data_IF_003037297493
#
_entry.id   IF_003037297493
#
_cell.length_a   1.000
_cell.length_b   1.000
_cell.length_c   1.000
_cell.angle_alpha   90.00
_cell.angle_beta   90.00
_cell.angle_gamma   90.00
#
_symmetry.space_group_name_H-M   'P 1'
#
loop_
_entity.id
_entity.type
_entity.pdbx_description
1 polymer ?
#
# COMPACT_ATOMS: atom_id res chain seq x y z
N UNK A 1 25.31 -46.40 -42.14
CA UNK A 1 24.17 -46.67 -42.21
C UNK A 1 23.57 -47.37 -41.19
N UNK A 2 22.73 -47.02 -40.22
CA UNK A 2 22.10 -47.26 -38.89
C UNK A 2 21.69 -46.54 -37.84
N UNK A 3 20.64 -45.70 -38.06
CA UNK A 3 20.47 -44.97 -36.81
C UNK A 3 19.68 -46.09 -35.62
N UNK A 4 19.75 -46.15 -35.00
CA UNK A 4 18.89 -46.79 -34.12
C UNK A 4 18.41 -45.40 -33.03
N UNK A 5 16.77 -45.19 -32.95
CA UNK A 5 15.55 -44.43 -32.76
C UNK A 5 15.53 -44.86 -31.02
N UNK A 6 16.18 -44.16 -29.74
CA UNK A 6 15.34 -44.75 -28.48
C UNK A 6 13.59 -43.96 -28.66
N UNK A 7 12.85 -44.92 -28.20
CA UNK A 7 11.45 -44.46 -27.94
C UNK A 7 11.33 -43.67 -26.58
N UNK A 8 10.77 -42.30 -26.15
CA UNK A 8 10.44 -41.71 -25.02
C UNK A 8 9.64 -42.48 -24.36
N UNK A 9 9.58 -42.97 -23.18
CA UNK A 9 8.11 -43.09 -22.91
C UNK A 9 7.36 -42.13 -21.85
N UNK A 10 6.13 -42.25 -21.98
CA UNK A 10 5.36 -41.19 -21.17
C UNK A 10 5.01 -41.58 -19.96
N UNK A 11 5.72 -40.53 -19.13
CA UNK A 11 4.93 -40.57 -17.80
C UNK A 11 3.74 -39.78 -17.39
N UNK A 12 2.68 -40.00 -17.39
CA UNK A 12 1.59 -39.40 -16.89
C UNK A 12 1.55 -38.76 -15.54
N UNK A 13 1.53 -37.27 -15.66
CA UNK A 13 1.43 -36.93 -14.45
C UNK A 13 0.21 -37.05 -13.76
N UNK A 14 0.43 -37.28 -11.95
CA UNK A 14 -1.03 -37.01 -11.06
C UNK A 14 -1.74 -35.75 -11.20
N UNK A 15 -2.91 -35.95 -10.95
CA UNK A 15 -4.13 -34.89 -11.30
C UNK A 15 -3.90 -33.91 -9.85
N UNK A 16 -3.77 -32.52 -9.90
CA UNK A 16 -3.58 -31.77 -8.96
C UNK A 16 -5.07 -31.01 -8.81
N UNK A 17 -5.99 -31.39 -8.44
CA UNK A 17 -7.20 -31.14 -7.57
C UNK A 17 -6.58 -30.93 -6.31
N UNK A 18 -6.09 -30.10 -5.29
CA UNK A 18 -6.45 -29.54 -4.26
C UNK A 18 -5.31 -28.35 -3.98
N UNK A 19 -5.77 -27.19 -4.41
CA UNK A 19 -4.50 -25.86 -4.14
C UNK A 19 -5.67 -25.18 -4.26
N UNK A 20 -6.57 -24.87 -2.86
CA UNK A 20 -7.06 -23.95 -2.32
C UNK A 20 -6.11 -22.59 -2.10
N UNK A 21 -6.06 -21.89 -2.98
CA UNK A 21 -5.54 -20.57 -3.57
C UNK A 21 -6.64 -19.32 -3.23
N UNK A 22 -6.69 -19.29 -2.06
CA UNK A 22 -7.44 -17.79 -1.53
C UNK A 22 -6.62 -16.95 -2.00
N UNK A 23 -6.80 -16.65 -3.49
CA UNK A 23 -6.10 -15.09 -4.19
C UNK A 23 -7.13 -14.17 -3.30
N UNK A 24 -6.66 -13.43 -2.32
CA UNK A 24 -6.95 -12.32 -1.22
C UNK A 24 -6.61 -11.06 -3.14
N UNK A 25 -8.20 -10.90 -3.62
CA UNK A 25 -7.76 -9.71 -3.96
C UNK A 25 -7.94 -8.25 -3.05
N UNK A 26 -6.15 -7.94 -3.16
CA UNK A 26 -6.31 -6.34 -2.36
C UNK A 26 -7.67 -6.23 -2.44
N UNK A 27 -7.83 -4.72 -1.70
CA UNK A 27 -8.46 -3.82 -1.91
C UNK A 27 -8.63 -2.79 -2.92
N UNK A 28 -9.44 -2.68 -3.57
CA UNK A 28 -8.97 -1.60 -4.45
C UNK A 28 -8.03 -0.69 -4.53
N UNK A 29 -7.66 0.18 -3.63
CA UNK A 29 -6.97 1.40 -3.24
C UNK A 29 -5.17 1.02 -2.71
N UNK A 30 -4.91 -0.07 -2.83
CA UNK A 30 -4.06 -0.94 -2.76
C UNK A 30 -3.25 -1.27 -4.06
N UNK A 31 -3.91 -1.30 -5.11
CA UNK A 31 -3.45 -1.27 -6.62
C UNK A 31 -3.26 -0.30 -7.54
N UNK A 32 -3.35 0.95 -6.84
CA UNK A 32 -3.08 2.53 -7.21
C UNK A 32 -1.77 3.03 -6.47
N UNK A 33 -0.77 3.54 -7.86
CA UNK A 33 0.50 3.87 -7.21
C UNK A 33 0.69 5.56 -6.59
N UNK A 34 0.68 5.26 -5.09
CA UNK A 34 0.73 6.96 -4.74
C UNK A 34 1.23 8.28 -5.19
N UNK A 35 2.05 8.03 -6.42
CA UNK A 35 2.62 9.38 -7.22
C UNK A 35 2.02 9.41 -8.33
N UNK A 36 1.16 8.50 -8.83
CA UNK A 36 0.82 8.26 -9.84
C UNK A 36 -0.85 8.41 -10.08
N UNK A 37 -1.24 7.56 -9.71
CA UNK A 37 -2.78 7.46 -9.59
C UNK A 37 -2.78 5.80 -10.45
N UNK A 38 -2.04 5.58 -11.51
CA UNK A 38 -2.09 4.60 -12.29
C UNK A 38 -1.79 3.30 -11.32
N UNK A 39 -2.17 1.58 -12.02
CA UNK A 39 -2.00 0.43 -11.44
C UNK A 39 -0.57 -0.11 -11.99
N UNK A 40 -0.53 -1.59 -12.06
CA UNK A 40 0.92 -2.30 -13.08
C UNK A 40 1.23 -3.12 -11.94
N UNK A 41 2.40 -3.62 -12.12
CA UNK A 41 3.17 -3.98 -10.64
C UNK A 41 3.55 -3.10 -9.40
N UNK A 42 2.76 -3.47 -8.62
CA UNK A 42 2.74 -2.94 -6.99
C UNK A 42 3.44 -3.57 -6.07
N UNK A 43 4.36 -2.55 -5.44
CA UNK A 43 4.74 -2.65 -4.16
C UNK A 43 4.25 -2.00 -3.12
N UNK A 44 3.65 -2.81 -2.50
CA UNK A 44 3.08 -2.28 -0.75
C UNK A 44 4.04 -2.19 0.27
N UNK A 45 4.02 -0.66 0.78
CA UNK A 45 4.63 -0.19 1.75
C UNK A 45 3.99 -1.21 3.52
N UNK A 46 5.02 -1.95 3.81
CA UNK A 46 4.49 -2.76 5.11
C UNK A 46 4.45 -1.63 6.37
N UNK A 47 4.50 -0.67 6.21
CA UNK A 47 4.34 0.13 7.01
C UNK A 47 3.04 0.81 7.27
N UNK A 48 3.10 1.98 8.49
CA UNK A 48 2.05 2.33 8.56
C UNK A 48 0.99 3.42 7.57
N UNK A 49 1.83 3.43 6.58
CA UNK A 49 0.88 4.26 5.58
C UNK A 49 0.18 3.54 4.70
N UNK A 50 0.06 2.14 4.57
CA UNK A 50 0.00 0.95 3.80
C UNK A 50 -0.20 1.64 1.75
N UNK A 51 0.45 2.47 2.12
CA UNK A 51 0.65 3.05 0.62
C UNK A 51 1.17 1.95 -0.21
N UNK A 52 0.92 1.85 -1.68
CA UNK A 52 1.52 0.96 -2.91
C UNK A 52 2.27 2.37 -3.53
N UNK A 53 3.15 1.57 -4.56
CA UNK A 53 4.26 1.96 -5.62
C UNK A 53 4.50 1.15 -6.87
N UNK A 54 4.22 1.89 -8.12
CA UNK A 54 4.72 0.97 -8.87
C UNK A 54 5.86 1.12 -9.72
N UNK A 55 6.28 0.18 -10.29
CA UNK A 55 7.68 0.29 -11.25
C UNK A 55 7.93 1.02 -12.41
N UNK A 56 6.59 1.74 -12.76
CA UNK A 56 7.01 2.70 -13.69
C UNK A 56 8.84 3.64 -13.16
N UNK A 57 9.43 3.73 -14.31
CA UNK A 57 11.20 4.67 -13.90
C UNK A 57 10.46 6.34 -13.18
N UNK A 58 9.44 6.74 -13.07
CA UNK A 58 9.80 8.15 -12.65
C UNK A 58 8.46 8.28 -11.30
N UNK A 59 8.03 6.85 -10.74
CA UNK A 59 7.94 6.48 -9.98
C UNK A 59 9.04 5.64 -8.84
N UNK A 60 9.81 5.23 -9.23
CA UNK A 60 10.39 4.41 -8.46
C UNK A 60 11.77 5.74 -8.20
N UNK A 61 12.33 6.59 -9.33
CA UNK A 61 13.21 7.45 -9.12
C UNK A 61 12.84 8.58 -8.07
N UNK A 62 11.25 8.56 -8.13
CA UNK A 62 10.82 9.40 -6.79
C UNK A 62 10.81 9.15 -5.50
N UNK A 63 10.71 7.71 -5.65
CA UNK A 63 10.82 6.67 -4.30
C UNK A 63 12.23 7.07 -3.77
N UNK A 64 13.28 7.46 -5.12
CA UNK A 64 14.31 6.21 -4.58
C UNK A 64 14.66 5.09 -4.39
N UNK A 65 13.88 4.48 -4.94
CA UNK A 65 14.10 3.09 -5.27
C UNK A 65 14.53 2.42 -6.40
N UNK A 66 15.97 2.15 -6.54
CA UNK A 66 17.08 1.62 -7.73
C UNK A 66 16.12 0.27 -8.27
N UNK A 67 16.01 -0.35 -9.50
CA UNK A 67 15.38 -1.23 -10.24
C UNK A 67 15.75 -2.99 -9.28
N UNK A 68 17.24 -2.74 -8.98
CA UNK A 68 17.35 -3.97 -8.59
C UNK A 68 17.12 -4.37 -7.27
N UNK A 69 16.49 -3.09 -6.04
CA UNK A 69 16.43 -3.45 -5.16
C UNK A 69 14.58 -3.60 -5.09
N UNK A 70 13.59 -3.41 -6.51
CA UNK A 70 12.26 -3.64 -6.46
C UNK A 70 12.55 -5.01 -6.63
N UNK A 71 12.76 -5.74 -7.41
CA UNK A 71 13.12 -7.07 -7.84
C UNK A 71 13.56 -7.89 -6.46
N UNK A 72 14.46 -7.57 -5.79
CA UNK A 72 14.73 -8.31 -4.45
C UNK A 72 13.82 -8.47 -2.97
N UNK A 73 12.89 -6.91 -3.16
CA UNK A 73 11.68 -6.88 -2.25
C UNK A 73 10.44 -8.04 -2.49
N UNK A 74 9.95 -7.79 -4.35
CA UNK A 74 9.29 -9.20 -4.68
C UNK A 74 9.94 -10.77 -4.55
N UNK A 75 11.11 -11.05 -5.08
CA UNK A 75 11.45 -12.35 -4.85
C UNK A 75 11.55 -13.17 -3.33
N UNK A 76 12.53 -11.85 -2.80
CA UNK A 76 12.44 -12.62 -1.07
C UNK A 76 11.37 -12.11 -0.63
N UNK A 77 10.33 -12.20 -0.70
CA UNK A 77 9.07 -11.45 0.04
C UNK A 77 9.77 -10.58 1.19
N UNK A 78 11.21 -9.66 1.51
CA UNK A 78 11.62 -9.04 2.27
C UNK A 78 10.45 -7.38 2.49
N UNK A 79 10.08 -7.30 3.69
CA UNK A 79 9.30 -6.22 3.88
C UNK A 79 10.04 -4.97 3.59
N UNK A 80 8.77 -4.23 2.69
CA UNK A 80 8.95 -3.23 2.34
C UNK A 80 8.35 -2.11 3.25
N UNK A 81 9.26 -0.84 3.34
CA UNK A 81 9.15 0.30 3.98
C UNK A 81 9.37 1.57 3.29
N UNK A 82 8.49 2.24 2.71
CA UNK A 82 8.64 3.64 1.78
C UNK A 82 9.65 4.29 2.77
N UNK A 83 10.37 5.46 1.71
CA UNK A 83 10.47 6.37 2.92
C UNK A 83 10.31 7.28 3.75
N UNK A 84 9.05 7.33 3.66
CA UNK A 84 8.21 8.38 4.21
C UNK A 84 7.95 7.14 6.16
N UNK A 85 7.55 5.92 5.75
CA UNK A 85 7.30 5.46 7.10
C UNK A 85 9.16 5.36 7.50
N UNK A 86 10.28 4.68 6.79
CA UNK A 86 11.38 4.64 7.81
C UNK A 86 11.92 6.16 8.08
N UNK A 87 11.16 7.24 7.47
CA UNK A 87 11.72 8.53 8.50
C UNK A 87 10.97 9.01 9.30
N UNK A 88 10.02 8.06 9.55
CA UNK A 88 8.20 8.35 10.48
C UNK A 88 8.08 10.41 9.66
N UNK A 89 8.07 10.30 8.91
CA UNK A 89 7.21 11.82 8.26
C UNK A 89 6.68 11.64 6.68
N UNK A 90 5.07 11.89 7.23
CA UNK A 90 4.10 11.36 6.33
C UNK A 90 3.32 12.74 6.19
N UNK A 91 2.21 12.45 4.71
CA UNK A 91 2.14 13.64 4.20
C UNK A 91 0.91 14.04 5.10
N UNK A 92 0.42 15.52 5.38
CA UNK A 92 -0.95 15.47 5.26
C UNK A 92 -2.24 15.59 4.67
N UNK A 93 -3.13 13.93 4.73
CA UNK A 93 -3.92 14.39 3.62
C UNK A 93 -4.95 15.70 3.02
N UNK A 94 -5.05 16.22 4.43
CA UNK A 94 -5.97 18.04 3.81
C UNK A 94 -4.86 19.14 3.36
N UNK A 95 -3.95 19.02 2.81
CA UNK A 95 -2.96 19.97 2.65
C UNK A 95 -1.34 19.75 2.16
N UNK A 96 -1.50 18.36 1.96
CA UNK A 96 -0.50 17.65 1.27
C UNK A 96 1.11 17.45 1.61
N UNK A 97 1.31 18.30 2.45
CA UNK A 97 2.58 18.59 3.16
C UNK A 97 2.88 17.68 4.66
N UNK A 98 4.67 17.18 4.24
CA UNK A 98 4.98 16.64 5.31
C UNK A 98 5.17 16.72 6.64
N UNK A 99 4.89 16.36 7.62
CA UNK A 99 5.08 16.56 8.68
C UNK A 99 5.77 15.01 9.92
N UNK A 100 6.47 15.53 10.75
CA UNK A 100 7.13 14.54 11.48
C UNK A 100 5.76 13.64 12.61
N UNK A 101 5.78 11.94 12.22
CA UNK A 101 4.62 11.86 13.10
C UNK A 101 4.41 11.66 14.68
N UNK A 102 3.42 12.32 15.17
CA UNK A 102 3.22 12.55 16.34
C UNK A 102 3.78 13.71 16.75
N UNK A 103 4.26 14.63 16.01
CA UNK A 103 4.22 15.99 16.41
C UNK A 103 3.91 16.78 15.42
N UNK A 104 3.91 16.58 14.56
CA UNK A 104 3.18 17.72 13.50
C UNK A 104 2.25 17.06 12.87
N UNK A 105 2.44 15.63 12.58
CA UNK A 105 0.63 14.88 11.87
C UNK A 105 0.66 13.88 12.76
N UNK A 106 -0.90 13.29 12.83
CA UNK A 106 -1.08 12.09 13.57
C UNK A 106 -2.13 11.03 12.70
N UNK A 107 -2.07 10.04 13.08
CA UNK A 107 -2.83 9.08 11.86
C UNK A 107 -4.23 9.04 12.49
N UNK A 108 -5.34 9.02 11.34
CA UNK A 108 -6.33 8.64 12.15
C UNK A 108 -6.44 7.76 12.71
N UNK A 109 -7.72 7.20 13.90
CA UNK A 109 -7.72 6.29 14.02
C UNK A 109 -8.53 5.49 13.99
N UNK A 110 -9.28 5.56 12.78
CA UNK A 110 -10.52 4.50 11.74
C UNK A 110 -9.52 3.31 11.19
N UNK A 111 -10.40 2.11 11.76
CA UNK A 111 -9.22 0.91 11.18
C UNK A 111 -9.22 1.22 9.52
N UNK A 112 -8.08 1.00 9.06
CA UNK A 112 -7.25 1.11 7.45
C UNK A 112 -7.61 2.04 6.92
N UNK A 113 -7.49 3.11 7.65
CA UNK A 113 -7.89 4.83 6.94
C UNK A 113 -6.52 4.81 6.64
N UNK A 114 -5.36 5.17 7.24
CA UNK A 114 -3.76 4.88 7.17
C UNK A 114 -3.64 6.64 6.34
N UNK A 115 -4.52 7.45 7.04
CA UNK A 115 -4.22 9.05 6.43
C UNK A 115 -4.21 9.47 7.85
N UNK A 116 -2.72 10.53 7.65
CA UNK A 116 -2.15 11.43 8.43
C UNK A 116 -2.93 12.87 8.34
N UNK A 117 -2.77 13.93 9.50
CA UNK A 117 -3.03 15.40 9.54
C UNK A 117 -2.52 16.10 10.42
N UNK A 118 -2.13 17.08 9.64
CA UNK A 118 -1.93 18.57 10.88
C UNK A 118 -3.35 18.69 12.35
N UNK A 119 -3.12 18.68 12.76
CA UNK A 119 -3.81 18.79 14.57
C UNK A 119 -4.65 20.40 13.72
N UNK A 120 -3.87 21.43 13.49
CA UNK A 120 -4.64 22.68 12.85
C UNK A 120 -5.36 22.48 11.28
N UNK A 121 -5.41 21.24 10.53
CA UNK A 121 -6.07 21.26 9.33
C UNK A 121 -7.56 20.48 9.89
N UNK A 122 -7.30 19.90 10.71
CA UNK A 122 -8.44 18.88 11.21
C UNK A 122 -9.67 19.97 12.12
N UNK A 123 -8.71 21.14 13.00
CA UNK A 123 -9.59 21.90 13.15
C UNK A 123 -10.53 22.92 12.36
N UNK A 124 -9.48 23.08 11.39
CA UNK A 124 -10.32 23.93 10.33
C UNK A 124 -11.24 23.10 9.47
N UNK A 125 -11.28 21.71 9.61
CA UNK A 125 -12.21 21.08 9.28
C UNK A 125 -13.74 20.65 10.35
N UNK A 126 -13.80 21.05 11.21
CA UNK A 126 -14.18 20.99 12.22
C UNK A 126 -14.12 19.61 13.17
N UNK A 127 -13.10 18.92 12.69
CA UNK A 127 -12.50 17.90 14.01
C UNK A 127 -11.49 18.74 14.99
N UNK A 128 -12.14 17.64 16.67
CA UNK A 128 -11.90 17.82 17.47
C UNK A 128 -10.77 16.72 17.89
N UNK A 129 -9.28 16.96 18.00
CA UNK A 129 -8.32 16.12 18.30
C UNK A 129 -8.22 15.86 19.96
N UNK A 130 -8.54 14.90 20.24
CA UNK A 130 -8.46 14.71 21.51
C UNK A 130 -7.41 13.20 22.18
N UNK A 131 -6.55 13.61 23.29
CA UNK A 131 -5.48 12.91 23.06
C UNK A 131 -4.88 12.67 21.88
N UNK A 132 -4.21 13.31 21.15
CA UNK A 132 -3.51 12.61 19.54
C UNK A 132 -4.74 11.49 19.01
N UNK A 133 -6.15 11.15 19.47
CA UNK A 133 -6.51 10.86 18.50
C UNK A 133 -7.45 11.17 17.92
N UNK A 134 -8.08 11.08 16.74
CA UNK A 134 -9.43 11.61 16.05
C UNK A 134 -10.00 10.21 14.78
N UNK A 135 -11.00 11.08 14.58
CA UNK A 135 -11.70 10.01 13.19
C UNK A 135 -11.55 11.07 12.34
N UNK A 136 -11.40 11.24 11.50
CA UNK A 136 -10.98 12.17 9.96
C UNK A 136 -12.50 12.11 9.45
N UNK A 137 -12.70 13.38 8.88
CA UNK A 137 -13.85 14.13 8.18
C UNK A 137 -14.05 12.61 7.25
N UNK A 138 -13.45 11.96 6.56
CA UNK A 138 -13.55 10.98 5.45
C UNK A 138 -14.92 9.70 5.71
N UNK A 139 -14.63 9.70 6.96
CA UNK A 139 -15.49 9.01 8.11
C UNK A 139 -16.83 9.20 8.40
N UNK A 140 -17.08 10.66 8.00
CA UNK A 140 -18.54 11.55 8.43
C UNK A 140 -19.04 11.62 6.88
N UNK A 141 -20.19 11.61 6.94
CA UNK A 141 -21.11 11.94 5.73
C UNK A 141 -21.45 13.58 5.62
N UNK A 142 -20.76 14.09 4.69
CA UNK A 142 -20.97 15.83 4.59
C UNK A 142 -22.69 16.46 4.17
N UNK A 143 -23.13 15.68 4.04
CA UNK A 143 -25.31 15.91 3.93
C UNK A 143 -25.58 15.50 5.34
N UNK A 144 -25.40 14.28 5.91
CA UNK A 144 -26.35 14.06 6.72
C UNK A 144 -25.47 14.02 8.33
N UNK A 145 -24.09 13.79 7.86
CA UNK A 145 -23.19 14.17 9.51
C UNK A 145 -23.57 12.47 10.33
N UNK A 146 -24.02 11.35 9.41
CA UNK A 146 -23.51 10.10 10.30
C UNK A 146 -22.44 9.87 9.81
N UNK A 147 -21.88 9.01 11.30
CA UNK A 147 -20.31 8.25 10.98
C UNK A 147 -20.53 7.04 9.73
N UNK A 148 -19.76 6.58 9.57
CA UNK A 148 -19.36 5.20 9.04
C UNK A 148 -19.39 4.23 9.82
N UNK A 149 -20.25 3.61 9.07
CA UNK A 149 -20.00 1.61 10.07
C UNK A 149 -18.80 0.81 9.67
N UNK A 150 -18.09 0.32 10.36
CA UNK A 150 -17.06 -0.32 10.39
C UNK A 150 -17.15 -1.72 9.55
#
# INVERSE_FOLDING_TARGET
SGSTKVAVVAHTRPNEENRSSITLVPPPNELVCAFCDDGGEILLCDGICGRSFCSQQNCMEKLGLPPRLWYAFEEHRTPFHCPNCLFKRHNCFACGKLGDLGTDVFQCSHSKCAKFYHPHCLERQGVRVANDAFVCPRHTCADCNSAETE
#
